data_IF_383673800028
#
_entry.id   IF_383673800028
#
_cell.length_a   1.000
_cell.length_b   1.000
_cell.length_c   1.000
_cell.angle_alpha   90.00
_cell.angle_beta   90.00
_cell.angle_gamma   90.00
#
_symmetry.space_group_name_H-M   'P 1'
#
loop_
_entity.id
_entity.type
_entity.pdbx_description
1 polymer ?
#
# COMPACT_ATOMS: atom_id res chain seq x y z
N UNK A 1 -0.35 8.36 -19.43
CA UNK A 1 -0.25 8.66 -17.81
C UNK A 1 0.87 8.30 -17.13
N UNK A 2 1.04 9.59 -16.00
CA UNK A 2 2.07 9.47 -15.56
C UNK A 2 2.57 8.46 -14.79
N UNK A 3 3.91 8.29 -14.52
CA UNK A 3 4.71 7.12 -14.26
C UNK A 3 4.03 6.95 -12.71
N UNK A 4 4.15 7.99 -11.99
CA UNK A 4 3.29 8.26 -10.25
C UNK A 4 1.91 7.84 -10.41
N UNK A 5 0.75 7.94 -12.01
CA UNK A 5 -0.28 7.35 -12.14
C UNK A 5 -0.62 5.98 -12.24
N UNK A 6 0.51 5.98 -12.61
CA UNK A 6 0.45 4.12 -13.00
C UNK A 6 0.96 3.12 -11.78
N UNK A 7 1.95 3.63 -10.84
CA UNK A 7 2.67 2.92 -9.96
C UNK A 7 1.68 3.31 -8.50
N UNK A 8 1.24 4.33 -8.69
CA UNK A 8 0.19 4.43 -7.40
C UNK A 8 -1.63 3.34 -7.90
N UNK A 9 -1.74 3.57 -8.91
CA UNK A 9 -2.76 2.48 -9.42
C UNK A 9 -2.22 0.78 -9.30
N UNK A 10 -1.67 0.62 -9.91
CA UNK A 10 -0.69 -0.93 -9.31
C UNK A 10 -0.27 -1.59 -8.10
N UNK A 11 -0.06 -0.65 -6.96
CA UNK A 11 -0.28 -0.52 -5.62
C UNK A 11 -1.59 -0.63 -4.96
N UNK A 12 -2.29 -0.14 -5.67
CA UNK A 12 -3.76 0.49 -4.86
C UNK A 12 -4.55 -1.15 -5.47
N UNK A 13 -4.49 -1.71 -6.91
CA UNK A 13 -4.73 -3.07 -7.35
C UNK A 13 -3.90 -4.32 -6.65
N UNK A 14 -2.74 -4.51 -6.81
CA UNK A 14 -2.19 -5.54 -6.02
C UNK A 14 -2.22 -5.47 -3.98
N UNK A 15 -3.14 -4.26 -3.53
CA UNK A 15 -3.45 -4.31 -2.60
C UNK A 15 -4.78 -4.55 -2.37
N UNK A 16 -5.50 -4.15 -3.23
CA UNK A 16 -7.20 -5.02 -3.29
C UNK A 16 -6.90 -6.53 -3.57
N UNK A 17 -6.15 -6.77 -4.25
CA UNK A 17 -6.06 -8.48 -4.32
C UNK A 17 -5.53 -9.21 -3.09
N UNK A 18 -4.68 -8.99 -2.51
CA UNK A 18 -4.03 -9.12 -1.07
C UNK A 18 -5.33 -9.13 -0.07
N UNK A 19 -6.13 -7.88 -0.08
CA UNK A 19 -6.88 -8.30 0.85
C UNK A 19 -8.15 -8.95 0.12
N UNK A 20 -8.56 -9.47 -1.29
CA UNK A 20 -9.61 -10.61 -1.58
C UNK A 20 -9.26 -11.94 -1.27
N UNK A 21 -7.87 -12.00 -1.42
CA UNK A 21 -7.34 -13.40 -1.22
C UNK A 21 -7.18 -14.07 0.22
N UNK A 22 -7.36 -12.93 1.65
CA UNK A 22 -7.10 -13.12 2.37
C UNK A 22 -8.43 -13.56 3.05
N UNK A 23 -9.40 -13.32 2.26
CA UNK A 23 -11.34 -14.06 2.47
C UNK A 23 -11.24 -15.46 2.16
N UNK A 24 -10.20 -15.53 1.49
CA UNK A 24 -10.52 -17.10 0.90
C UNK A 24 -9.41 -17.97 1.41
N UNK A 25 -10.69 -19.03 2.21
CA UNK A 25 -10.31 -20.05 3.32
C UNK A 25 -9.23 -21.00 2.68
N UNK A 26 -7.82 -20.81 1.93
CA UNK A 26 -7.75 -22.50 1.18
C UNK A 26 -6.06 -22.10 1.29
N UNK A 27 -5.07 -23.15 1.61
CA UNK A 27 -3.57 -23.03 1.17
C UNK A 27 -3.17 -22.55 0.14
N UNK A 28 -3.80 -22.45 -1.13
CA UNK A 28 -3.82 -21.94 -1.95
C UNK A 28 -3.37 -20.18 -1.84
N UNK A 29 -4.56 -19.72 -1.15
CA UNK A 29 -4.43 -18.19 -0.85
C UNK A 29 -3.19 -17.70 -0.07
N UNK A 30 -3.07 -18.91 1.29
CA UNK A 30 -1.84 -18.36 1.54
C UNK A 30 -0.27 -18.24 0.45
N UNK A 31 -0.27 -19.35 -0.59
CA UNK A 31 0.83 -18.63 -1.25
C UNK A 31 0.74 -17.64 -1.88
N UNK A 32 -0.74 -17.06 -2.58
CA UNK A 32 -0.91 -16.28 -3.22
C UNK A 32 -0.56 -15.13 -2.58
N UNK A 33 -0.84 -14.86 -1.09
CA UNK A 33 -0.76 -13.43 -0.49
C UNK A 33 0.79 -13.51 0.25
N UNK A 34 1.52 -14.25 -0.23
CA UNK A 34 3.02 -14.57 0.13
C UNK A 34 3.98 -14.05 -1.40
N UNK A 35 3.40 -13.76 -2.06
CA UNK A 35 4.01 -13.43 -3.62
C UNK A 35 3.02 -11.65 -3.59
N UNK A 36 1.95 -11.82 -3.27
CA UNK A 36 1.07 -10.43 -3.48
C UNK A 36 2.14 -9.28 -2.44
N UNK A 37 2.43 -9.78 -1.05
CA UNK A 37 3.32 -8.85 -0.79
C UNK A 37 4.78 -8.51 -1.22
N UNK A 38 5.38 -9.67 -1.66
CA UNK A 38 6.71 -9.44 -2.22
C UNK A 38 6.16 -8.20 -3.47
N UNK A 39 5.22 -8.84 -4.01
CA UNK A 39 4.91 -7.36 -4.80
C UNK A 39 4.73 -6.40 -4.81
N UNK A 40 3.80 -5.70 -3.44
CA UNK A 40 3.68 -5.11 -3.23
C UNK A 40 4.28 -4.10 -2.69
N UNK A 41 5.11 -4.94 -1.53
CA UNK A 41 6.77 -4.29 -1.31
C UNK A 41 7.88 -3.56 -2.25
N UNK A 42 7.68 -4.21 -3.53
CA UNK A 42 8.26 -3.86 -4.49
C UNK A 42 7.98 -2.22 -5.04
N UNK A 43 6.30 -2.51 -5.49
CA UNK A 43 5.74 -0.90 -5.64
C UNK A 43 5.68 0.15 -5.04
N UNK A 44 5.82 -0.19 -3.19
CA UNK A 44 5.95 0.92 -2.24
C UNK A 44 7.17 0.90 -2.38
N UNK A 45 8.31 0.41 -2.77
CA UNK A 45 9.42 1.11 -3.31
C UNK A 45 9.75 2.01 -4.75
N UNK A 46 8.73 1.57 -5.56
CA UNK A 46 9.16 2.48 -6.56
C UNK A 46 8.17 3.67 -6.41
N UNK A 47 7.21 3.34 -5.57
CA UNK A 47 6.33 4.86 -5.37
C UNK A 47 7.05 5.72 -5.01
N UNK A 48 8.24 5.63 -3.95
CA UNK A 48 9.01 6.66 -3.79
C UNK A 48 9.93 7.08 -4.66
N UNK A 49 10.38 6.30 -5.89
CA UNK A 49 10.98 6.89 -6.19
C UNK A 49 10.25 7.39 -7.41
N UNK A 50 9.00 7.42 -8.08
CA UNK A 50 8.44 8.05 -8.30
C UNK A 50 7.68 9.59 -8.18
N UNK A 51 7.51 9.51 -7.05
CA UNK A 51 7.10 10.59 -6.24
C UNK A 51 8.61 11.65 -6.35
N UNK A 52 9.60 11.19 -6.10
CA UNK A 52 10.62 12.32 -6.31
C UNK A 52 10.98 13.14 -7.60
N UNK A 53 10.36 12.17 -8.95
CA UNK A 53 10.43 12.56 -10.12
C UNK A 53 9.98 13.52 -10.75
N UNK A 54 7.79 12.93 -9.91
CA UNK A 54 7.20 13.73 -10.51
C UNK A 54 6.62 14.76 -10.68
N UNK A 55 6.36 15.55 -11.72
CA UNK A 55 6.93 17.26 -12.15
C UNK A 55 5.64 17.81 -11.44
N UNK A 56 4.41 17.49 -11.08
CA UNK A 56 3.62 17.71 -10.30
C UNK A 56 4.06 18.29 -8.80
N UNK A 57 4.88 17.36 -7.84
CA UNK A 57 4.90 17.45 -6.81
C UNK A 57 6.13 18.06 -6.86
N UNK A 58 7.35 17.86 -8.17
CA UNK A 58 8.19 19.16 -8.22
C UNK A 58 8.02 20.38 -7.96
N UNK A 59 6.46 20.97 -8.57
CA UNK A 59 5.92 21.92 -8.60
C UNK A 59 5.14 23.13 -7.96
N UNK A 60 4.93 21.96 -6.51
CA UNK A 60 4.27 21.94 -5.14
C UNK A 60 4.88 21.50 -4.24
N UNK A 61 5.49 22.30 -3.98
CA UNK A 61 6.07 21.77 -2.18
C UNK A 61 5.83 21.38 -1.22
N UNK A 62 3.79 21.96 -1.07
CA UNK A 62 3.32 21.90 -0.27
C UNK A 62 2.67 20.40 -0.21
N UNK A 63 1.82 20.19 -1.53
CA UNK A 63 1.61 18.85 -2.11
C UNK A 63 2.33 17.50 -1.92
N UNK A 64 3.77 17.89 -2.37
CA UNK A 64 5.48 17.03 -1.83
C UNK A 64 4.96 16.31 -0.76
N UNK A 65 5.26 17.98 0.02
CA UNK A 65 5.61 17.55 1.61
C UNK A 65 4.37 17.06 2.13
N UNK A 66 3.11 16.74 2.04
CA UNK A 66 2.10 16.51 2.36
C UNK A 66 1.80 14.62 1.95
N UNK A 67 2.27 14.42 1.00
CA UNK A 67 3.05 13.19 -0.36
C UNK A 67 3.62 12.20 0.54
N UNK A 68 4.70 13.28 1.08
CA UNK A 68 5.98 12.09 2.08
C UNK A 68 4.84 11.92 3.44
N UNK A 69 4.80 12.72 3.92
CA UNK A 69 4.12 12.70 5.51
C UNK A 69 2.89 11.56 5.63
N UNK A 70 2.40 11.60 4.50
CA UNK A 70 0.95 10.15 4.53
C UNK A 70 1.92 9.19 4.05
N UNK A 71 2.43 8.99 2.95
CA UNK A 71 2.95 7.76 2.63
C UNK A 71 4.27 7.04 3.73
N UNK A 72 4.75 8.26 4.13
CA UNK A 72 5.75 7.78 5.55
C UNK A 72 4.89 6.86 6.65
N UNK A 73 3.48 7.86 7.09
CA UNK A 73 2.86 7.12 8.12
C UNK A 73 2.33 5.78 7.59
N UNK A 74 2.15 5.26 6.08
CA UNK A 74 1.84 4.34 5.59
C UNK A 74 2.85 3.29 5.75
N UNK A 75 4.25 3.51 5.04
CA UNK A 75 5.69 2.48 5.27
C UNK A 75 5.71 2.45 6.92
N UNK A 76 5.18 2.91 8.10
CA UNK A 76 5.55 2.67 9.38
C UNK A 76 4.29 1.51 10.20
N UNK A 77 3.22 1.97 9.61
CA UNK A 77 2.13 1.22 9.59
C UNK A 77 2.31 -0.22 9.33
N UNK A 78 2.65 -0.24 8.08
CA UNK A 78 2.99 -1.51 7.49
C UNK A 78 4.53 -2.22 7.97
N UNK A 79 5.66 -1.61 8.48
CA UNK A 79 6.39 -2.14 9.28
C UNK A 79 5.78 -2.34 10.72
N UNK A 80 5.11 -1.98 11.34
CA UNK A 80 4.96 -2.21 12.22
C UNK A 80 3.78 -3.82 12.40
N UNK A 81 3.17 -3.95 11.10
CA UNK A 81 2.15 -4.76 10.69
C UNK A 81 3.01 -6.23 10.42
N UNK A 82 3.54 -6.10 9.68
CA UNK A 82 4.61 -6.81 9.24
C UNK A 82 5.80 -7.40 10.63
N UNK A 83 6.25 -6.58 11.59
CA UNK A 83 6.58 -7.03 12.46
C UNK A 83 5.74 -7.57 13.76
N UNK A 84 4.57 -7.47 13.85
CA UNK A 84 3.54 -7.78 14.73
C UNK A 84 2.95 -9.45 14.08
N UNK A 85 2.86 -8.93 12.82
CA UNK A 85 2.48 -10.70 12.06
C UNK A 85 3.59 -11.58 11.08
N UNK A 86 4.19 -12.00 12.01
CA UNK A 86 5.43 -13.18 11.71
C UNK A 86 4.63 -14.65 11.58
N UNK A 87 4.89 -15.32 10.42
CA UNK A 87 4.19 -17.03 10.29
C UNK A 87 3.31 -17.36 11.58
N UNK A 88 4.30 -17.38 12.86
CA UNK A 88 3.71 -18.01 13.73
C UNK A 88 2.55 -17.41 14.50
N UNK A 89 3.37 -16.05 14.70
CA UNK A 89 1.52 -15.27 15.23
C UNK A 89 0.55 -15.43 13.77
N UNK A 90 0.42 -15.55 12.60
CA UNK A 90 -0.50 -15.67 11.95
C UNK A 90 -1.30 -17.06 12.26
N UNK A 91 -0.53 -18.07 12.31
CA UNK A 91 -1.20 -19.61 12.82
C UNK A 91 -1.48 -19.21 13.58
N UNK A 92 -1.04 -18.84 14.79
CA UNK A 92 -1.88 -18.87 16.47
C UNK A 92 -3.41 -17.83 15.98
N UNK A 93 -3.01 -16.72 15.59
CA UNK A 93 -4.21 -15.87 15.33
C UNK A 93 -4.82 -15.56 13.88
N UNK A 94 -5.47 -16.31 13.50
CA UNK A 94 -5.47 -16.13 11.24
C UNK A 94 -6.60 -14.85 11.50
N UNK A 95 -7.49 -14.72 12.78
CA UNK A 95 -8.88 -13.91 12.73
C UNK A 95 -8.62 -12.39 12.97
N UNK A 96 -7.40 -12.40 13.86
CA UNK A 96 -6.95 -11.33 14.48
C UNK A 96 -5.90 -10.67 13.14
N UNK A 97 -4.93 -11.45 12.68
CA UNK A 97 -4.04 -11.41 11.51
C UNK A 97 -5.28 -10.27 10.03
N UNK A 98 -6.44 -11.59 9.48
CA UNK A 98 -6.97 -10.68 9.15
C UNK A 98 -7.79 -9.01 9.31
N UNK A 99 -8.44 -9.22 10.60
CA UNK A 99 -8.62 -7.53 11.00
C UNK A 99 -7.47 -6.61 10.47
N UNK A 100 -6.35 -7.01 11.15
CA UNK A 100 -5.18 -6.01 11.17
C UNK A 100 -4.95 -5.80 9.73
N UNK A 101 -5.31 -6.66 9.24
CA UNK A 101 -4.88 -6.45 7.52
C UNK A 101 -6.07 -5.28 6.77
N UNK A 102 -7.49 -5.90 7.26
CA UNK A 102 -8.17 -4.93 7.15
C UNK A 102 -8.41 -3.59 7.62
N UNK A 103 -7.61 -3.32 8.68
CA UNK A 103 -7.25 -1.62 9.34
C UNK A 103 -6.01 -1.29 8.69
N UNK A 104 -5.39 -2.12 8.28
CA UNK A 104 -4.20 -1.76 7.86
C UNK A 104 -4.57 -1.06 5.66
N UNK A 105 -5.48 -1.98 5.02
CA UNK A 105 -5.86 -2.02 4.03
C UNK A 105 -6.99 -0.21 3.82
N UNK A 106 -8.08 0.12 5.13
CA UNK A 106 -8.75 1.41 5.02
C UNK A 106 -7.64 2.55 4.99
N UNK A 107 -6.33 2.26 5.75
CA UNK A 107 -5.63 3.56 5.82
C UNK A 107 -4.87 3.93 4.31
N UNK A 108 -4.69 2.52 3.33
CA UNK A 108 -4.24 2.51 2.21
C UNK A 108 -5.16 3.10 1.49
N UNK A 109 -6.10 2.49 1.14
CA UNK A 109 -7.63 2.85 0.77
C UNK A 109 -7.36 4.88 0.33
N UNK A 110 -7.62 5.24 1.56
CA UNK A 110 -7.80 6.52 2.18
C UNK A 110 -6.64 7.65 1.88
N UNK A 111 -5.39 7.14 1.85
CA UNK A 111 -3.93 7.44 0.89
C UNK A 111 -4.20 7.36 -0.75
N UNK A 112 -4.58 6.38 -1.38
CA UNK A 112 -4.72 6.34 -2.84
C UNK A 112 -5.80 7.08 -2.99
N UNK A 113 -6.73 7.39 -2.42
CA UNK A 113 -7.85 7.75 -2.93
C UNK A 113 -7.65 9.31 -2.74
N UNK A 114 -6.85 10.02 -1.39
CA UNK A 114 -6.34 11.11 -1.48
C UNK A 114 -5.94 11.93 -2.91
N UNK A 115 -4.59 10.72 -2.92
CA UNK A 115 -3.14 10.88 -3.49
C UNK A 115 -4.09 11.13 -5.15
N UNK A 116 -4.67 10.35 -5.60
CA UNK A 116 -5.36 10.74 -6.75
C UNK A 116 -5.95 11.72 -7.02
N UNK A 117 -7.34 12.14 -6.13
CA UNK A 117 -7.89 13.28 -5.87
C UNK A 117 -6.57 14.90 -5.87
N UNK A 118 -5.59 14.44 -5.29
CA UNK A 118 -4.88 15.67 -5.28
C UNK A 118 -3.85 16.22 -6.72
N UNK A 119 -3.23 14.92 -7.33
CA UNK A 119 -3.10 15.08 -8.53
C UNK A 119 -3.51 15.17 -9.77
N UNK A 120 -5.10 14.95 -9.93
CA UNK A 120 -5.89 15.69 -10.65
C UNK A 120 -6.21 17.09 -10.34
N UNK A 121 -6.35 18.03 -9.39
CA UNK A 121 -6.11 18.98 -8.83
C UNK A 121 -5.11 19.97 -9.51
N UNK A 122 -3.89 18.85 -9.76
CA UNK A 122 -2.68 19.61 -10.37
C UNK A 122 -2.68 19.49 -12.20
N UNK A 123 -3.70 18.86 -12.55
CA UNK A 123 -3.57 18.92 -14.24
C UNK A 123 -4.06 20.11 -14.84
#
# INVERSE_FOLDING_TARGET
MAELDRILAETESTHRQMHETLRRDSDQAIREIIRLRTRFATLVAELMAAMKTDPRLAGDHALSHEFEERFFAIRKRLAEHQARWRSAAIDEDPAGYRQSAEDLARVQDGFYGWARSSLEQTR
#
